data_IF_811334221493
#
_entry.id   IF_811334221493
#
_cell.length_a   1.000
_cell.length_b   1.000
_cell.length_c   1.000
_cell.angle_alpha   90.00
_cell.angle_beta   90.00
_cell.angle_gamma   90.00
#
_symmetry.space_group_name_H-M   'P 1'
#
loop_
_entity.id
_entity.type
_entity.pdbx_description
1 polymer ?
#
# COMPACT_ATOMS: atom_id res chain seq x y z
N UNK A 1 17.81 -4.29 7.69
CA UNK A 1 18.72 -3.45 6.99
C UNK A 1 17.34 -2.94 5.92
N UNK A 2 16.99 -4.26 5.41
CA UNK A 2 16.18 -3.95 4.31
C UNK A 2 14.90 -3.36 4.53
N UNK A 3 14.23 -4.04 5.72
CA UNK A 3 13.01 -3.66 6.40
C UNK A 3 13.22 -2.45 6.48
N UNK A 4 14.28 -1.74 7.04
CA UNK A 4 13.77 0.15 7.41
C UNK A 4 14.14 0.72 5.86
N UNK A 5 14.54 0.38 4.77
CA UNK A 5 14.75 1.01 3.82
C UNK A 5 13.07 0.54 2.94
N UNK A 6 12.33 -0.53 3.08
CA UNK A 6 11.60 -0.84 2.15
C UNK A 6 10.13 -0.09 3.20
N UNK A 7 10.21 0.12 4.73
CA UNK A 7 9.16 1.12 5.10
C UNK A 7 9.76 2.69 4.81
N UNK A 8 10.84 3.39 4.69
CA UNK A 8 10.81 4.62 3.82
C UNK A 8 10.07 4.16 2.98
N UNK A 9 10.88 3.40 1.81
CA UNK A 9 10.14 4.12 0.41
C UNK A 9 8.57 3.98 0.36
N UNK A 10 8.07 3.15 1.25
CA UNK A 10 6.00 3.18 1.49
C UNK A 10 5.63 4.28 1.86
N UNK A 11 6.66 4.93 2.66
CA UNK A 11 6.25 6.85 3.21
C UNK A 11 6.61 7.02 2.49
N UNK A 12 7.44 7.71 1.79
CA UNK A 12 7.73 8.31 0.34
C UNK A 12 6.19 8.22 -0.80
N UNK A 13 6.11 6.85 -1.14
CA UNK A 13 4.73 6.45 -2.11
C UNK A 13 3.65 6.98 -1.18
N UNK A 14 2.79 6.90 -0.34
CA UNK A 14 2.01 7.25 0.90
C UNK A 14 1.95 9.10 0.98
N UNK A 15 3.02 10.17 0.85
CA UNK A 15 3.32 11.05 1.02
C UNK A 15 2.74 11.85 -0.36
N UNK A 16 3.48 10.84 -1.30
CA UNK A 16 3.09 11.50 -2.96
C UNK A 16 1.74 11.49 -3.06
N UNK A 17 1.26 10.08 -3.09
CA UNK A 17 -0.09 9.77 -2.67
C UNK A 17 -1.02 11.51 -2.16
N UNK A 18 -0.45 11.76 -1.14
CA UNK A 18 -0.98 12.60 -0.53
C UNK A 18 -1.14 14.05 -1.15
N UNK A 19 0.16 14.25 -1.89
CA UNK A 19 0.21 15.62 -2.78
C UNK A 19 -0.81 15.51 -3.84
N UNK A 20 -1.60 14.15 -4.18
CA UNK A 20 -2.20 13.91 -5.20
C UNK A 20 -2.28 13.38 -6.21
N UNK A 21 -0.83 12.56 -6.21
CA UNK A 21 -0.50 11.34 -7.23
C UNK A 21 -1.19 10.43 -6.89
N UNK A 22 -1.88 9.91 -8.09
CA UNK A 22 -3.18 8.58 -8.31
C UNK A 22 -2.50 7.19 -9.26
N UNK A 23 -1.08 7.45 -9.56
CA UNK A 23 -0.86 6.62 -10.69
C UNK A 23 0.11 5.24 -9.60
N UNK A 24 -0.37 4.33 -9.64
CA UNK A 24 0.58 3.93 -8.42
C UNK A 24 1.76 2.75 -9.64
N UNK A 25 1.72 2.47 -10.70
CA UNK A 25 2.48 2.07 -11.38
C UNK A 25 3.55 2.62 -11.42
N UNK A 26 3.75 4.40 -11.55
CA UNK A 26 4.55 5.55 -11.59
C UNK A 26 4.99 5.54 -10.18
N UNK A 27 4.43 5.23 -8.86
CA UNK A 27 4.60 5.51 -8.02
C UNK A 27 5.79 4.54 -7.79
N UNK A 28 5.34 3.08 -7.83
CA UNK A 28 6.14 1.76 -7.34
C UNK A 28 7.38 1.72 -8.73
N UNK A 29 6.99 2.43 -10.10
CA UNK A 29 8.32 2.14 -10.62
C UNK A 29 9.34 3.29 -10.35
N UNK A 30 8.88 4.13 -9.11
CA UNK A 30 10.39 5.03 -8.50
C UNK A 30 11.07 3.94 -7.66
N UNK A 31 11.36 2.77 -7.73
CA UNK A 31 11.80 2.17 -6.78
C UNK A 31 11.80 0.81 -7.47
N UNK A 32 12.32 0.33 -8.62
CA UNK A 32 12.20 -1.12 -9.65
C UNK A 32 12.61 -2.23 -8.45
N UNK A 33 13.20 -2.00 -7.70
CA UNK A 33 14.15 -3.29 -6.51
C UNK A 33 13.50 -3.55 -5.59
N UNK A 34 12.31 -2.44 -5.27
CA UNK A 34 11.11 -2.77 -4.06
C UNK A 34 9.65 -2.98 -5.16
N UNK A 35 9.65 -3.21 -6.56
CA UNK A 35 8.42 -3.01 -6.77
C UNK A 35 7.25 -3.74 -6.13
N UNK A 36 7.82 -4.52 -6.35
CA UNK A 36 6.71 -6.00 -6.31
C UNK A 36 5.99 -5.91 -4.79
N UNK A 37 7.10 -5.49 -3.87
CA UNK A 37 6.81 -5.42 -2.10
C UNK A 37 6.13 -4.28 -2.36
N UNK A 38 6.30 -3.17 -2.60
CA UNK A 38 5.64 -1.61 -2.61
C UNK A 38 4.21 -1.35 -2.94
N UNK A 39 3.96 -1.83 -4.41
CA UNK A 39 2.45 -2.03 -5.62
C UNK A 39 1.69 -2.81 -4.48
N UNK A 40 1.68 -3.53 -4.13
CA UNK A 40 0.34 -4.07 -2.91
C UNK A 40 -0.20 -3.09 -1.64
N UNK A 41 0.90 -2.60 -1.22
CA UNK A 41 0.95 -1.75 -0.26
C UNK A 41 0.36 -0.48 -0.13
N UNK A 42 0.48 0.22 -1.39
CA UNK A 42 -0.07 1.09 -1.70
C UNK A 42 -1.39 1.11 -2.46
N UNK A 43 -1.28 -0.12 -3.39
CA UNK A 43 -2.95 -0.44 -3.66
C UNK A 43 -4.00 -0.77 -2.49
N UNK A 44 -3.47 -0.94 -1.36
CA UNK A 44 -4.29 -1.43 -0.04
C UNK A 44 -4.36 0.21 -0.03
N UNK A 45 -3.39 1.13 0.46
CA UNK A 45 -3.36 2.13 0.91
C UNK A 45 -4.58 3.44 0.10
N UNK A 46 -4.38 2.91 -0.90
CA UNK A 46 -5.55 4.02 -2.47
C UNK A 46 -6.89 3.33 -1.88
N UNK A 47 -6.87 1.98 -1.94
CA UNK A 47 -8.63 1.45 -1.89
C UNK A 47 -8.46 1.90 0.00
N UNK A 48 -8.28 2.12 1.17
CA UNK A 48 -8.59 2.68 1.54
C UNK A 48 -8.82 4.04 2.10
N UNK A 49 -7.87 5.02 1.38
CA UNK A 49 -8.43 6.59 0.49
C UNK A 49 -9.73 6.48 0.10
N UNK A 50 -10.08 5.77 -1.17
CA UNK A 50 -11.04 6.17 -1.47
C UNK A 50 -12.41 5.55 -0.42
N UNK A 51 -12.01 4.57 0.02
CA UNK A 51 -13.30 4.31 1.20
C UNK A 51 -13.41 5.25 2.39
N UNK A 52 -12.31 6.06 2.69
CA UNK A 52 -12.80 6.80 3.42
C UNK A 52 -13.00 8.17 4.17
N UNK A 53 -13.92 8.59 2.57
CA UNK A 53 -15.04 9.10 2.01
C UNK A 53 -16.26 8.66 2.76
N UNK A 54 -16.36 7.95 3.12
CA UNK A 54 -17.26 6.75 4.37
C UNK A 54 -16.52 6.48 5.86
N UNK A 55 -17.29 7.43 6.92
CA UNK A 55 -16.89 7.22 8.13
C UNK A 55 -17.85 5.93 8.81
N UNK A 56 -17.25 5.06 7.84
CA UNK A 56 -18.17 3.08 8.23
C UNK A 56 -17.22 2.87 8.45
N UNK A 57 -17.23 2.02 10.17
CA UNK A 57 -16.47 1.29 10.81
C UNK A 57 -15.53 0.42 8.92
N UNK A 58 -14.39 -0.01 8.97
CA UNK A 58 -14.25 -1.21 7.65
C UNK A 58 -15.03 -2.31 7.86
N UNK A 59 -15.72 -3.08 7.33
CA UNK A 59 -16.35 -4.26 7.32
C UNK A 59 -16.07 -5.24 7.69
N UNK A 60 -16.16 -6.22 8.41
CA UNK A 60 -15.46 -7.60 8.85
C UNK A 60 -15.18 -7.92 7.47
N UNK A 61 -15.85 -7.91 7.09
CA UNK A 61 -15.15 -8.64 5.30
C UNK A 61 -13.84 -8.01 4.58
N UNK A 62 -13.99 -7.03 4.63
CA UNK A 62 -12.70 -5.98 4.46
C UNK A 62 -11.93 -6.00 5.06
N UNK A 63 -12.15 -6.13 6.11
CA UNK A 63 -10.92 -5.90 7.25
C UNK A 63 -10.01 -7.80 6.91
N UNK A 64 -11.40 -8.67 6.77
CA UNK A 64 -10.33 -10.03 6.40
C UNK A 64 -9.78 -10.30 5.14
N UNK A 65 -10.51 -9.30 3.82
CA UNK A 65 -9.88 -9.21 2.41
C UNK A 65 -8.48 -8.72 2.34
N UNK A 66 -8.67 -7.62 3.60
CA UNK A 66 -7.07 -7.05 3.66
C UNK A 66 -5.98 -7.71 4.33
N UNK A 67 -6.32 -8.36 5.12
CA UNK A 67 -5.62 -9.07 5.90
C UNK A 67 -4.77 -10.53 5.09
N UNK A 68 -5.90 -10.71 4.57
CA UNK A 68 -5.36 -11.87 3.28
C UNK A 68 -4.21 -11.38 2.41
N UNK A 69 -4.89 -10.43 1.90
CA UNK A 69 -3.82 -9.65 1.27
C UNK A 69 -2.68 -9.52 1.67
N UNK A 70 -2.21 -9.03 2.83
CA UNK A 70 -1.08 -8.40 3.43
C UNK A 70 -0.50 -10.08 4.13
N UNK A 71 -1.16 -11.09 4.69
CA UNK A 71 -0.31 -12.25 4.47
C UNK A 71 0.27 -13.33 3.43
N UNK A 72 -0.57 -12.97 2.15
CA UNK A 72 -0.28 -13.74 0.98
C UNK A 72 0.97 -13.07 0.78
N UNK A 73 1.01 -11.72 1.20
CA UNK A 73 2.59 -10.56 0.10
C UNK A 73 3.75 -10.87 1.41
N UNK A 74 2.99 -11.06 2.45
CA UNK A 74 4.26 -11.10 3.85
C UNK A 74 5.21 -12.56 3.76
N UNK A 75 4.94 -13.61 2.73
CA UNK A 75 5.16 -14.80 3.15
C UNK A 75 6.09 -15.35 1.69
N UNK A 76 6.31 -14.63 0.83
CA UNK A 76 7.31 -14.84 -0.40
C UNK A 76 8.51 -14.28 -0.07
N UNK A 77 9.05 -13.89 1.13
CA UNK A 77 10.33 -13.63 1.44
C UNK A 77 11.03 -15.04 2.08
#
# INVERSE_FOLDING_TARGET
MEELMLARILEECLEAMERGETDLDRLAGRYPEARDEIRPLIEIAQLLRRRRSVFAPLSLQLREELRERLLTHGRAS
#
